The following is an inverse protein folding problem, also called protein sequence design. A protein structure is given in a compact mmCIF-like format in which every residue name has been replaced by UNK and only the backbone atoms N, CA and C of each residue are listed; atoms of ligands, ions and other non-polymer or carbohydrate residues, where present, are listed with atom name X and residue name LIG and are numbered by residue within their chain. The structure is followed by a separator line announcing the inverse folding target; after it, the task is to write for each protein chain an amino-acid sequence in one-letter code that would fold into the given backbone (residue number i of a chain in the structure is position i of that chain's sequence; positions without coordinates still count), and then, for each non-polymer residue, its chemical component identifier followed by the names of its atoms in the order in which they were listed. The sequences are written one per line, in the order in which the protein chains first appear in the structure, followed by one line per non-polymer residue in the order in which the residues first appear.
data_IF_166369521912
#
_entry.id   IF_166369521912
#
_cell.length_a   1.000
_cell.length_b   1.000
_cell.length_c   1.000
_cell.angle_alpha   90.00
_cell.angle_beta   90.00
_cell.angle_gamma   90.00
#
_symmetry.space_group_name_H-M   'P 1'
#
loop_
_entity.id
_entity.type
_entity.pdbx_description
1 polymer ?
#
# COMPACT_ATOMS: atom_id res chain seq x y z
N UNK A 1 16.48 5.58 17.05
CA UNK A 1 16.97 7.29 16.87
C UNK A 1 17.18 7.25 15.64
N UNK A 2 17.78 6.40 15.02
CA UNK A 2 18.54 6.48 13.42
C UNK A 2 17.32 7.18 12.41
N UNK A 3 16.06 6.84 12.62
CA UNK A 3 15.09 6.84 11.55
C UNK A 3 14.56 9.05 11.30
N UNK A 4 14.56 9.37 12.62
CA UNK A 4 14.50 10.38 13.21
C UNK A 4 15.18 11.98 12.73
N UNK A 5 16.39 11.24 12.66
CA UNK A 5 17.67 11.98 12.35
C UNK A 5 17.97 11.80 10.59
N UNK A 6 17.51 10.66 9.84
CA UNK A 6 17.59 10.19 8.56
C UNK A 6 16.48 11.59 7.72
N UNK A 7 15.05 12.07 8.72
CA UNK A 7 14.24 12.06 8.14
C UNK A 7 14.43 13.83 8.42
N UNK A 8 15.72 14.28 9.03
CA UNK A 8 15.98 15.83 9.50
C UNK A 8 16.83 16.02 8.23
N UNK A 9 17.42 15.14 8.05
CA UNK A 9 18.88 15.53 7.23
C UNK A 9 18.28 14.67 5.63
N UNK A 10 16.91 14.34 5.65
CA UNK A 10 16.79 13.79 4.21
C UNK A 10 15.84 15.39 3.78
N UNK A 11 14.74 16.36 4.75
CA UNK A 11 14.21 17.55 4.71
C UNK A 11 15.74 18.68 4.41
N UNK A 12 16.83 18.41 4.55
CA UNK A 12 17.75 19.46 4.82
C UNK A 12 18.42 19.57 3.28
N UNK A 13 18.39 18.38 2.86
CA UNK A 13 18.93 17.43 1.64
C UNK A 13 18.05 18.15 0.35
N UNK A 14 16.71 18.22 0.78
CA UNK A 14 15.88 18.72 -0.19
C UNK A 14 15.58 20.00 -0.04
N UNK A 15 15.63 21.01 1.16
CA UNK A 15 15.28 22.52 1.46
C UNK A 15 16.82 22.82 0.66
N UNK A 16 17.85 22.17 0.55
CA UNK A 16 18.78 22.75 -0.20
C UNK A 16 18.81 22.51 -1.52
N UNK A 17 17.93 21.87 -2.29
CA UNK A 17 17.80 21.45 -3.76
C UNK A 17 16.72 22.54 -4.02
N UNK A 18 15.83 22.50 -3.29
CA UNK A 18 14.54 23.37 -3.71
C UNK A 18 14.25 24.19 -4.57
N UNK A 19 14.02 25.08 -5.21
CA UNK A 19 13.04 23.97 -6.06
C UNK A 19 12.88 23.10 -6.90
N UNK A 20 14.20 23.49 -8.03
CA UNK A 20 14.72 22.54 -9.05
C UNK A 20 15.71 21.24 -8.16
N UNK A 21 14.96 20.87 -8.11
CA UNK A 21 15.37 19.05 -7.57
C UNK A 21 15.43 18.29 -8.89
N UNK A 22 16.70 17.79 -9.11
CA UNK A 22 17.21 16.93 -10.66
C UNK A 22 16.74 15.76 -9.56
N UNK A 23 15.37 14.80 -10.09
CA UNK A 23 15.80 13.48 -9.51
C UNK A 23 16.62 12.32 -10.33
N UNK A 24 17.21 12.53 -11.47
CA UNK A 24 17.83 11.91 -11.85
C UNK A 24 19.19 11.78 -10.71
N UNK A 25 19.55 12.78 -10.42
CA UNK A 25 21.29 12.69 -9.54
C UNK A 25 20.94 12.76 -8.06
N UNK A 26 19.18 13.18 -7.93
CA UNK A 26 19.26 13.37 -6.51
C UNK A 26 19.27 12.13 -5.49
N UNK A 27 17.94 11.50 -6.70
CA UNK A 27 17.79 9.88 -6.43
C UNK A 27 18.30 8.41 -6.41
N UNK A 28 18.52 7.97 -5.65
CA UNK A 28 18.87 6.87 -6.17
C UNK A 28 18.34 5.56 -6.69
N UNK A 29 16.64 5.44 -6.24
CA UNK A 29 16.07 4.66 -7.14
C UNK A 29 14.78 5.48 -7.18
N UNK A 30 14.06 5.24 -8.43
CA UNK A 30 13.16 5.93 -8.55
C UNK A 30 11.47 5.50 -8.92
N UNK A 31 10.70 5.45 -8.76
CA UNK A 31 9.51 4.98 -9.43
C UNK A 31 8.34 5.89 -9.36
N UNK A 32 7.60 5.35 -10.40
CA UNK A 32 6.60 6.65 -10.72
C UNK A 32 5.31 6.03 -10.56
N UNK A 33 4.11 6.16 -9.23
CA UNK A 33 2.66 5.55 -9.93
C UNK A 33 1.89 6.74 -10.76
N UNK A 34 0.29 6.49 -10.84
CA UNK A 34 -0.08 7.48 -11.67
C UNK A 34 0.01 9.08 -11.32
N UNK A 35 -0.19 9.52 -9.44
CA UNK A 35 -0.48 10.90 -8.97
C UNK A 35 1.05 11.29 -8.53
N UNK A 36 2.25 10.43 -8.35
CA UNK A 36 3.06 10.33 -7.40
C UNK A 36 4.62 9.80 -8.04
N UNK A 37 5.31 10.80 -7.83
CA UNK A 37 7.29 9.91 -8.02
C UNK A 37 7.80 9.95 -6.94
N UNK A 38 7.89 8.50 -6.26
CA UNK A 38 8.65 8.10 -5.40
C UNK A 38 10.38 8.12 -5.67
N UNK A 39 10.75 9.28 -4.83
CA UNK A 39 12.52 8.97 -4.96
C UNK A 39 12.62 8.95 -3.86
N UNK A 40 13.81 7.37 -3.71
CA UNK A 40 15.05 7.06 -2.96
C UNK A 40 15.72 8.09 -2.57
N UNK A 41 15.91 8.98 -1.27
CA UNK A 41 16.79 10.13 -1.51
C UNK A 41 18.57 9.23 -1.71
N UNK A 42 18.88 9.51 -2.34
CA UNK A 42 20.88 8.58 -2.56
C UNK A 42 21.88 9.29 -1.41
N UNK A 43 21.58 9.83 -0.56
CA UNK A 43 22.49 10.72 0.51
C UNK A 43 21.64 10.04 1.77
N UNK A 44 20.31 9.67 1.76
CA UNK A 44 19.33 8.56 2.75
C UNK A 44 18.84 8.08 2.59
N UNK A 45 19.08 6.85 2.16
CA UNK A 45 18.57 5.82 1.45
C UNK A 45 17.40 4.46 2.03
N UNK A 46 17.50 5.66 3.83
CA UNK A 46 16.77 5.02 4.52
C UNK A 46 15.16 5.73 4.27
N UNK A 47 14.86 6.77 3.38
CA UNK A 47 13.70 7.68 2.99
C UNK A 47 13.64 8.27 1.46
N UNK A 48 12.27 7.68 1.84
CA UNK A 48 11.64 8.13 0.12
C UNK A 48 10.63 9.40 -0.15
N UNK A 49 11.00 10.27 -0.69
CA UNK A 49 10.36 11.43 -0.86
C UNK A 49 9.73 11.43 -2.22
N UNK A 50 8.07 11.49 -1.72
CA UNK A 50 7.07 11.05 -2.46
C UNK A 50 6.71 12.62 -2.81
N UNK A 51 6.49 12.59 -3.85
CA UNK A 51 6.63 14.41 -4.68
C UNK A 51 5.25 13.96 -5.77
N UNK A 52 4.42 14.74 -5.98
CA UNK A 52 2.96 14.99 -6.84
C UNK A 52 3.52 15.14 -7.98
N UNK A 53 2.91 14.59 -8.82
CA UNK A 53 2.96 15.01 -10.55
C UNK A 53 2.75 16.32 -10.85
N UNK A 54 1.58 16.98 -10.28
CA UNK A 54 0.59 18.00 -10.43
C UNK A 54 0.31 18.71 -9.52
N UNK A 55 0.01 20.02 -9.69
CA UNK A 55 -0.26 21.14 -7.89
C UNK A 55 -1.74 20.42 -7.70
N UNK A 56 -2.48 19.96 -7.92
CA UNK A 56 -3.98 19.59 -7.92
C UNK A 56 -3.73 18.17 -8.29
N UNK A 57 -4.47 17.22 -7.32
CA UNK A 57 -4.84 15.99 -7.74
C UNK A 57 -6.60 15.86 -7.17
N UNK A 58 -7.09 15.97 -8.37
CA UNK A 58 -8.56 16.26 -8.50
C UNK A 58 -8.61 17.50 -8.23
N UNK A 59 -9.98 17.90 -7.18
CA UNK A 59 -10.19 19.51 -6.84
C UNK A 59 -9.76 20.11 -5.71
N UNK A 60 -8.25 18.95 -5.11
CA UNK A 60 -7.90 19.59 -4.47
C UNK A 60 -6.37 19.26 -4.42
N UNK A 61 -5.56 20.68 -3.61
CA UNK A 61 -4.67 20.76 -3.97
C UNK A 61 -3.63 19.73 -3.23
N UNK A 62 -2.50 18.90 -4.13
CA UNK A 62 -1.64 18.36 -3.11
C UNK A 62 -1.20 18.33 -1.76
N UNK A 63 -0.76 19.40 -1.36
CA UNK A 63 -0.28 19.56 0.03
C UNK A 63 -1.71 18.97 1.25
N UNK A 64 -2.63 19.69 0.70
CA UNK A 64 -4.45 19.39 1.26
C UNK A 64 -4.13 17.34 1.46
N UNK A 65 -4.27 17.10 -0.17
CA UNK A 65 -4.49 15.07 0.04
C UNK A 65 -3.57 14.92 0.81
N UNK A 66 -1.79 15.27 1.16
CA UNK A 66 -0.90 14.57 1.80
C UNK A 66 -1.12 14.94 3.57
N UNK A 67 -2.13 15.99 3.55
CA UNK A 67 -1.90 16.16 4.76
C UNK A 67 -3.23 15.57 5.26
N UNK A 68 -4.02 14.72 4.38
CA UNK A 68 -5.63 14.26 4.79
C UNK A 68 -4.53 12.81 4.79
N UNK A 69 -4.02 11.90 3.64
CA UNK A 69 -3.39 11.02 4.05
C UNK A 69 -2.35 10.52 5.15
N UNK A 70 -1.61 11.57 5.71
CA UNK A 70 -1.01 11.76 6.71
C UNK A 70 -1.86 11.60 8.28
N UNK A 71 -2.98 12.04 8.15
CA UNK A 71 -4.24 12.21 9.25
C UNK A 71 -5.00 10.71 9.31
N UNK A 72 -5.06 10.34 8.19
CA UNK A 72 -5.41 8.77 8.00
C UNK A 72 -4.77 7.72 8.74
N UNK A 73 -3.41 7.84 8.16
CA UNK A 73 -2.47 6.80 8.31
C UNK A 73 -2.29 7.29 10.60
N UNK A 74 -2.35 8.15 10.46
CA UNK A 74 -2.25 8.13 12.43
C UNK A 74 -3.66 7.50 12.74
N UNK A 75 -5.06 7.53 12.07
CA UNK A 75 -6.06 6.84 12.57
C UNK A 75 -6.45 6.08 12.73
N UNK A 76 -6.14 5.05 11.88
CA UNK A 76 -5.75 3.73 11.39
C UNK A 76 -4.82 2.78 12.30
N UNK A 77 -3.72 3.92 12.62
CA UNK A 77 -2.69 3.23 14.18
C UNK A 77 -3.36 2.97 15.23
N UNK A 78 -3.58 5.00 15.73
CA UNK A 78 -4.26 5.38 17.07
C UNK A 78 -5.54 4.29 17.35
N UNK A 79 -6.47 4.21 16.40
CA UNK A 79 -7.64 3.54 16.66
C UNK A 79 -7.56 1.91 16.19
N UNK A 80 -7.29 1.42 15.50
CA UNK A 80 -7.12 0.32 14.86
C UNK A 80 -5.69 -0.45 15.25
N UNK A 81 -4.74 -0.16 16.14
CA UNK A 81 -3.58 -0.40 16.12
C UNK A 81 -2.28 -1.41 15.45
N UNK A 82 -3.05 -0.61 13.81
CA UNK A 82 -2.53 -1.07 12.92
C UNK A 82 -1.01 -0.56 12.57
N UNK A 83 0.14 -1.55 12.35
CA UNK A 83 1.40 -0.68 11.81
C UNK A 83 1.26 -0.20 10.48
N UNK A 84 1.74 0.91 10.94
CA UNK A 84 2.07 1.70 9.49
C UNK A 84 3.28 2.27 8.90
N UNK A 85 4.06 2.58 7.74
CA UNK A 85 4.99 3.65 7.61
C UNK A 85 4.74 4.51 8.11
N UNK A 86 6.23 4.94 8.95
CA UNK A 86 6.85 6.14 9.37
C UNK A 86 6.93 7.26 8.39
N UNK A 87 6.03 8.37 8.38
CA UNK A 87 5.62 9.22 7.68
C UNK A 87 6.49 10.39 8.37
N UNK A 88 7.08 11.66 7.93
CA UNK A 88 7.48 12.70 7.90
C UNK A 88 6.35 13.82 8.25
N UNK A 89 5.62 14.59 9.13
CA UNK A 89 4.65 15.44 8.75
C UNK A 89 6.03 16.94 9.16
N UNK A 90 5.33 18.03 8.62
CA UNK A 90 4.39 18.60 8.04
C UNK A 90 4.95 18.24 6.13
N UNK A 91 4.06 18.37 5.20
CA UNK A 91 4.51 18.29 3.65
C UNK A 91 5.52 19.15 3.40
N UNK A 92 5.91 19.26 2.12
CA UNK A 92 7.16 19.71 1.70
C UNK A 92 6.80 20.00 0.21
N UNK A 93 6.32 21.81 1.14
CA UNK A 93 5.95 22.28 -0.41
C UNK A 93 7.05 23.18 -1.06
N UNK A 94 6.62 23.74 -1.84
CA UNK A 94 7.62 24.71 -2.88
C UNK A 94 8.79 24.00 -3.41
N UNK A 95 8.42 22.49 -4.41
CA UNK A 95 9.12 22.17 -5.37
C UNK A 95 8.57 21.74 -6.58
N UNK A 96 9.13 21.91 -7.37
CA UNK A 96 8.66 21.27 -8.59
C UNK A 96 8.02 20.45 -8.92
N UNK A 97 7.02 20.21 -9.57
CA UNK A 97 6.24 18.93 -9.81
C UNK A 97 7.15 17.71 -10.86
N UNK A 98 6.89 16.97 -10.58
CA UNK A 98 8.04 15.98 -11.54
C UNK A 98 7.15 15.99 -12.77
N UNK A 99 6.15 16.06 -13.05
CA UNK A 99 6.07 16.20 -14.87
C UNK A 99 6.37 17.40 -15.31
N UNK A 100 6.37 18.69 -14.68
CA UNK A 100 6.13 19.65 -15.17
C UNK A 100 6.83 20.76 -14.36
N UNK A 101 8.70 20.91 -14.13
CA UNK A 101 9.34 21.86 -13.79
C UNK A 101 8.74 23.00 -14.11
N UNK A 102 7.82 23.30 -14.50
CA UNK A 102 7.63 24.78 -14.55
C UNK A 102 6.91 25.21 -13.53
N UNK A 103 6.20 24.60 -12.78
CA UNK A 103 4.80 24.44 -11.69
C UNK A 103 5.81 24.25 -10.57
N UNK A 104 5.24 24.66 -9.11
CA UNK A 104 5.45 23.82 -7.96
C UNK A 104 4.30 23.34 -7.56
N UNK A 105 4.96 21.80 -6.73
CA UNK A 105 4.09 21.15 -6.19
C UNK A 105 4.44 20.63 -4.69
N UNK A 106 3.66 19.67 -4.04
CA UNK A 106 4.02 18.98 -2.77
C UNK A 106 4.66 17.89 -2.63
N UNK A 107 5.35 17.39 -1.83
CA UNK A 107 5.87 15.98 -1.27
C UNK A 107 6.00 16.07 0.26
N UNK A 108 6.04 14.59 0.39
CA UNK A 108 6.32 14.14 2.06
C UNK A 108 7.19 13.12 2.40
N UNK A 109 8.00 12.61 3.46
CA UNK A 109 8.80 12.15 3.36
C UNK A 109 8.00 10.67 3.95
N UNK A 110 8.77 9.60 3.90
CA UNK A 110 8.21 8.15 4.43
C UNK A 110 9.33 7.40 4.57
N UNK A 111 9.33 6.34 5.64
CA UNK A 111 10.44 5.45 5.45
C UNK A 111 10.31 4.62 4.23
N UNK A 112 11.65 4.43 3.70
CA UNK A 112 12.03 3.64 2.67
C UNK A 112 12.79 2.33 2.91
N UNK A 113 11.64 0.98 2.58
CA UNK A 113 12.06 -0.28 2.28
C UNK A 113 12.43 -0.43 1.03
N UNK A 114 13.85 -1.14 0.87
CA UNK A 114 14.18 -2.04 -0.22
C UNK A 114 13.94 -3.45 -0.38
N UNK A 115 13.63 -3.81 -1.90
CA UNK A 115 12.78 -4.80 -2.10
C UNK A 115 13.40 -6.45 -1.28
N UNK A 116 14.64 -6.25 -0.68
CA UNK A 116 15.28 -7.21 -0.08
C UNK A 116 15.12 -7.31 1.29
N UNK A 117 13.78 -6.24 2.01
CA UNK A 117 13.49 -5.99 3.17
C UNK A 117 12.29 -5.94 2.90
N UNK A 118 11.25 -5.91 1.85
CA UNK A 118 9.82 -5.97 1.98
C UNK A 118 9.48 -6.22 0.57
N UNK A 119 8.29 -6.47 0.09
CA UNK A 119 7.62 -6.23 -0.80
C UNK A 119 6.48 -5.53 -0.80
N UNK A 120 6.68 -4.23 -1.42
CA UNK A 120 5.71 -3.48 -2.00
C UNK A 120 3.66 -4.03 -2.52
N UNK A 121 3.17 -4.26 -2.10
CA UNK A 121 1.57 -4.98 -2.60
C UNK A 121 0.36 -4.02 -2.79
N UNK A 122 -0.18 -3.66 -3.52
CA UNK A 122 -1.42 -3.13 -3.58
C UNK A 122 -2.71 -4.67 -3.39
N UNK A 123 -3.23 -4.77 -1.52
CA UNK A 123 -3.75 -5.87 -1.27
C UNK A 123 -5.36 -5.48 -2.30
N UNK A 124 -6.15 -4.28 -2.73
CA UNK A 124 -7.05 -4.35 -3.11
C UNK A 124 -6.87 -4.53 -4.39
N UNK A 125 -6.17 -4.32 -5.12
CA UNK A 125 -5.78 -4.56 -6.70
C UNK A 125 -5.84 -6.17 -6.64
N UNK A 126 -4.93 -6.97 -5.79
CA UNK A 126 -5.23 -8.49 -5.74
C UNK A 126 -6.42 -9.30 -5.94
N UNK A 127 -7.71 -8.20 -4.84
CA UNK A 127 -8.75 -8.85 -4.55
C UNK A 127 -9.75 -8.10 -6.14
N UNK A 128 -9.50 -6.96 -6.81
CA UNK A 128 -10.11 -6.91 -7.76
C UNK A 128 -10.02 -7.85 -9.03
N UNK A 129 -8.81 -8.19 -9.29
CA UNK A 129 -8.18 -9.04 -9.83
C UNK A 129 -8.34 -10.46 -9.99
N UNK A 130 -8.53 -10.99 -8.53
CA UNK A 130 -8.15 -12.36 -8.62
C UNK A 130 -7.13 -13.16 -8.80
N UNK A 131 -6.48 -12.36 -7.95
CA UNK A 131 -5.15 -12.99 -7.76
C UNK A 131 -4.25 -13.09 -6.21
N UNK A 132 -5.51 -12.94 -5.57
CA UNK A 132 -5.23 -13.14 -3.83
C UNK A 132 -4.29 -14.68 -3.70
N UNK A 133 -4.69 -16.03 -4.24
CA UNK A 133 -3.57 -16.58 -4.06
C UNK A 133 -2.50 -16.51 -4.16
N UNK A 134 -2.19 -15.87 -5.60
CA UNK A 134 -0.83 -15.45 -5.98
C UNK A 134 -0.11 -14.68 -4.89
N UNK A 135 -0.89 -13.72 -4.36
CA UNK A 135 -0.47 -13.04 -3.37
C UNK A 135 0.01 -13.64 -2.27
N UNK A 136 -1.11 -14.67 -1.71
CA UNK A 136 -0.14 -15.25 -0.60
C UNK A 136 0.73 -16.34 -0.79
N UNK A 137 0.90 -16.93 -1.87
CA UNK A 137 2.10 -17.88 -2.57
C UNK A 137 3.50 -16.97 -2.61
N UNK A 138 3.63 -15.57 -3.11
CA UNK A 138 4.89 -15.00 -3.10
C UNK A 138 5.46 -13.94 -1.96
N UNK A 139 4.00 -14.02 -1.08
CA UNK A 139 4.72 -14.25 0.60
C UNK A 139 4.84 -14.78 1.67
N UNK A 140 4.46 -16.30 1.16
CA UNK A 140 4.97 -17.42 1.97
C UNK A 140 6.66 -17.51 1.37
N UNK A 141 6.68 -17.66 -0.46
CA UNK A 141 8.06 -17.56 -0.47
C UNK A 141 8.94 -16.67 -0.36
N UNK A 142 8.54 -15.40 0.89
CA UNK A 142 9.32 -14.26 0.69
C UNK A 142 9.63 -13.82 2.11
N UNK A 143 8.85 -14.63 3.16
CA UNK A 143 9.07 -14.77 4.37
C UNK A 143 9.85 -16.45 5.14
N UNK A 144 9.84 -15.74 6.21
CA UNK A 144 9.94 -17.48 7.03
C UNK A 144 8.59 -17.95 7.47
N UNK A 145 8.46 -19.11 8.52
CA UNK A 145 6.84 -19.61 9.11
C UNK A 145 6.95 -18.51 10.31
N UNK A 146 7.66 -18.04 11.01
CA UNK A 146 7.48 -17.42 12.08
C UNK A 146 7.29 -15.79 11.56
N UNK A 147 7.66 -15.75 10.40
CA UNK A 147 7.48 -13.79 9.62
C UNK A 147 6.34 -14.38 9.22
N UNK A 148 5.45 -15.22 8.70
CA UNK A 148 3.94 -15.45 8.47
C UNK A 148 3.12 -15.04 9.50
N UNK A 149 3.50 -15.90 10.53
CA UNK A 149 2.20 -15.80 11.87
C UNK A 149 2.53 -14.04 11.86
N UNK A 150 3.41 -13.55 12.15
CA UNK A 150 3.49 -11.63 12.46
C UNK A 150 2.68 -11.12 11.49
N UNK A 151 2.88 -11.21 9.82
CA UNK A 151 1.82 -11.02 9.05
C UNK A 151 0.42 -11.41 8.93
N UNK A 152 0.20 -12.60 9.88
CA UNK A 152 -1.26 -13.05 9.81
C UNK A 152 -2.07 -12.18 11.01
N UNK A 153 -1.45 -12.16 11.98
CA UNK A 153 -1.61 -10.87 13.50
C UNK A 153 -1.41 -9.41 13.13
N UNK A 154 -0.74 -8.78 11.87
CA UNK A 154 -1.35 -7.67 11.64
C UNK A 154 -2.18 -7.40 10.57
N UNK A 155 -2.27 -8.73 9.84
CA UNK A 155 -3.68 -8.15 8.94
C UNK A 155 -4.87 -8.73 9.74
N UNK A 156 -4.83 -9.56 10.93
CA UNK A 156 -5.45 -9.96 11.41
C UNK A 156 -6.23 -8.15 12.32
N UNK A 157 -5.35 -7.21 12.69
CA UNK A 157 -5.55 -6.18 13.08
C UNK A 157 -6.51 -5.21 11.94
N UNK A 158 -5.76 -4.87 10.76
CA UNK A 158 -6.89 -4.56 10.28
C UNK A 158 -8.31 -5.23 9.64
N UNK A 159 -8.21 -6.67 10.22
CA UNK A 159 -9.91 -7.06 10.05
C UNK A 159 -11.03 -6.46 10.76
N UNK A 160 -10.36 -6.57 12.24
CA UNK A 160 -10.88 -6.12 13.61
C UNK A 160 -10.99 -5.00 13.34
N UNK A 161 -10.22 -4.22 13.01
CA UNK A 161 -10.56 -2.38 12.55
C UNK A 161 -11.88 -2.31 11.88
N UNK A 162 -11.66 -2.58 10.37
CA UNK A 162 -12.76 -3.03 9.56
C UNK A 162 -14.10 -3.41 10.10
N UNK A 163 -14.23 -3.98 11.21
CA UNK A 163 -15.26 -4.73 11.53
C UNK A 163 -15.78 -4.34 13.01
N UNK A 164 -16.92 -2.87 12.85
CA UNK A 164 -17.08 -2.24 13.96
C UNK A 164 -18.37 -3.14 14.43
N UNK A 165 -19.11 -3.22 13.77
CA UNK A 165 -20.71 -4.26 14.84
C UNK A 165 -21.39 -5.18 13.59
N UNK A 166 -20.94 -6.29 13.22
CA UNK A 166 -21.32 -7.35 12.15
C UNK A 166 -23.04 -7.22 12.58
N UNK A 167 -23.59 -7.19 13.29
CA UNK A 167 -25.02 -7.39 14.10
C UNK A 167 -25.81 -6.92 13.24
N UNK A 168 -25.29 -5.26 13.44
CA UNK A 168 -25.94 -3.80 12.67
C UNK A 168 -25.49 -3.53 11.81
N UNK A 169 -24.40 -4.15 10.70
CA UNK A 169 -24.27 -4.03 9.53
C UNK A 169 -23.52 -3.07 9.64
N UNK A 170 -22.90 -2.62 10.34
CA UNK A 170 -21.58 -1.47 10.34
C UNK A 170 -20.20 -1.98 10.47
N UNK A 171 -19.57 -1.26 9.42
CA UNK A 171 -18.10 -1.85 9.00
C UNK A 171 -17.47 -0.20 8.87
N UNK A 172 -16.06 -0.50 8.75
CA UNK A 172 -15.35 0.75 7.81
C UNK A 172 -14.42 -0.16 6.74
N UNK A 173 -14.09 0.95 6.12
CA UNK A 173 -12.97 0.30 4.99
C UNK A 173 -11.75 1.48 4.64
N UNK A 174 -10.71 0.55 4.85
CA UNK A 174 -9.36 1.21 4.06
C UNK A 174 -9.46 1.77 3.04
N UNK A 175 -10.07 2.55 2.34
CA UNK A 175 -9.78 2.85 0.91
C UNK A 175 -8.73 2.20 -0.15
N UNK A 176 -7.49 2.41 0.35
CA UNK A 176 -6.49 1.91 -0.56
C UNK A 176 -5.87 0.98 0.74
N UNK A 177 -5.99 -0.58 0.51
CA UNK A 177 -5.12 -1.18 1.54
C UNK A 177 -3.82 -1.64 0.52
N UNK A 178 -2.66 -0.99 0.82
CA UNK A 178 -1.59 -1.28 0.09
C UNK A 178 -0.31 -0.72 1.30
N UNK A 179 0.36 -1.56 0.38
CA UNK A 179 1.73 -1.52 1.70
C UNK A 179 2.72 -2.70 1.70
N UNK A 180 3.90 -2.82 2.82
CA UNK A 180 5.23 -3.73 2.52
C UNK A 180 5.13 -5.09 3.71
N UNK A 181 4.82 -5.80 2.94
CA UNK A 181 5.13 -7.43 3.36
C UNK A 181 6.55 -7.25 3.79
N UNK A 182 6.90 -7.55 4.80
CA UNK A 182 8.01 -8.23 5.56
C UNK A 182 9.06 -8.60 5.34
N UNK A 183 10.01 -9.06 4.81
CA UNK A 183 10.79 -10.62 4.96
C UNK A 183 11.52 -10.89 5.88
N UNK A 184 11.08 -10.53 7.24
CA UNK A 184 10.94 -10.52 8.53
C UNK A 184 10.07 -10.80 9.00
N UNK A 185 8.82 -10.96 8.66
CA UNK A 185 7.11 -10.74 8.97
C UNK A 185 6.81 -9.99 9.34
N UNK A 186 5.51 -9.76 9.54
CA UNK A 186 4.70 -7.69 9.29
C UNK A 186 3.87 -7.69 8.19
N UNK A 187 3.32 -6.67 8.41
CA UNK A 187 2.81 -5.89 7.42
C UNK A 187 2.71 -4.46 7.83
N UNK A 188 2.94 -3.57 6.98
CA UNK A 188 3.12 -2.39 6.84
C UNK A 188 1.91 -1.50 6.49
N UNK A 189 0.87 -0.96 6.55
CA UNK A 189 -0.08 -0.19 5.42
C UNK A 189 0.60 1.24 5.19
N UNK A 190 0.84 1.00 4.17
CA UNK A 190 1.37 2.60 3.39
C UNK A 190 0.23 3.23 2.85
N UNK A 191 0.43 4.57 2.64
CA UNK A 191 -0.70 5.34 2.22
C UNK A 191 -2.14 5.05 1.82
N UNK A 192 -2.45 6.22 2.82
CA UNK A 192 -4.09 5.68 3.31
C UNK A 192 -5.20 6.80 2.87
N UNK A 193 -5.54 7.12 1.84
CA UNK A 193 -5.83 8.38 1.29
C UNK A 193 -7.34 8.83 1.59
N UNK A 194 -8.38 7.76 2.28
CA UNK A 194 -9.49 7.62 2.79
C UNK A 194 -9.62 6.45 4.06
N UNK A 195 -10.32 6.57 4.56
CA UNK A 195 -10.99 6.01 5.34
C UNK A 195 -12.69 5.82 5.62
N UNK A 196 -13.32 5.20 4.89
CA UNK A 196 -14.83 5.17 5.00
C UNK A 196 -15.40 4.61 6.33
N UNK A 197 -15.87 5.21 7.31
CA UNK A 197 -16.45 4.89 8.83
C UNK A 197 -17.82 4.28 8.77
N UNK A 198 -18.97 4.80 7.89
CA UNK A 198 -20.10 4.52 8.19
C UNK A 198 -20.84 3.61 6.83
N UNK A 199 -19.76 2.51 6.37
CA UNK A 199 -20.30 1.46 5.75
C UNK A 199 -20.77 0.00 5.96
N UNK A 200 -21.15 -0.36 4.71
CA UNK A 200 -21.96 -1.80 5.11
C UNK A 200 -21.12 -3.13 4.36
N UNK A 201 -21.47 -4.32 4.64
CA UNK A 201 -20.61 -5.30 4.23
C UNK A 201 -20.67 -5.30 2.79
N UNK A 202 -21.80 -4.67 2.16
CA UNK A 202 -21.87 -4.11 0.68
C UNK A 202 -21.49 -3.11 0.30
N UNK A 203 -20.64 -2.33 1.59
CA UNK A 203 -19.99 -1.43 0.54
C UNK A 203 -18.71 -1.33 0.09
N UNK A 204 -18.50 -0.14 -0.65
CA UNK A 204 -17.18 0.00 -1.73
C UNK A 204 -16.78 1.91 -1.63
N UNK A 205 -15.32 1.53 -1.52
CA UNK A 205 -15.21 2.61 -1.41
C UNK A 205 -15.09 3.24 -2.34
N UNK A 206 -15.23 3.12 -3.87
CA UNK A 206 -15.09 3.77 -5.31
C UNK A 206 -15.72 2.54 -6.34
N UNK A 207 -16.89 3.26 -7.21
CA UNK A 207 -17.00 2.53 -8.48
C UNK A 207 -15.57 1.40 -8.79
N UNK A 208 -16.74 0.18 -9.07
CA UNK A 208 -15.70 -0.69 -9.80
C UNK A 208 -14.43 -1.51 -8.32
N UNK A 209 -14.80 -0.89 -7.34
CA UNK A 209 -13.85 -1.61 -6.32
C UNK A 209 -14.24 -2.83 -5.23
N UNK A 210 -13.94 -3.58 -4.44
CA UNK A 210 -14.27 -4.59 -3.97
C UNK A 210 -15.24 -4.22 -2.68
N UNK A 211 -16.08 -4.84 -2.89
CA UNK A 211 -16.99 -4.33 -1.16
C UNK A 211 -16.52 -5.28 -0.20
N UNK A 212 -16.94 -4.58 0.75
CA UNK A 212 -16.42 -5.02 2.31
C UNK A 212 -16.12 -6.18 2.65
N UNK A 213 -16.89 -6.78 2.29
CA UNK A 213 -17.27 -8.36 2.23
C UNK A 213 -15.88 -9.23 1.79
N UNK A 214 -16.02 -8.64 0.12
CA UNK A 214 -14.67 -8.98 -0.87
C UNK A 214 -13.38 -8.95 -0.36
N UNK A 215 -12.60 -7.71 0.34
CA UNK A 215 -12.20 -7.65 1.27
C UNK A 215 -11.85 -8.03 2.54
N UNK A 216 -12.45 -8.30 3.78
CA UNK A 216 -12.59 -9.29 4.12
C UNK A 216 -12.48 -10.43 4.21
N UNK A 217 -13.11 -11.12 3.38
CA UNK A 217 -12.71 -12.40 2.63
C UNK A 217 -11.46 -12.74 2.54
N UNK A 218 -10.83 -12.12 1.88
CA UNK A 218 -9.47 -11.93 1.41
C UNK A 218 -8.60 -11.47 2.45
N UNK A 219 -8.48 -11.02 3.71
CA UNK A 219 -7.78 -11.05 4.62
C UNK A 219 -7.95 -12.67 5.32
N UNK A 220 -9.53 -12.64 5.44
CA UNK A 220 -9.37 -14.51 5.97
C UNK A 220 -8.55 -15.24 5.34
N UNK A 221 -9.09 -15.33 3.89
CA UNK A 221 -7.91 -16.51 3.31
C UNK A 221 -6.28 -15.92 3.56
N UNK A 222 -5.61 -15.14 3.40
CA UNK A 222 -4.11 -14.42 3.74
C UNK A 222 -3.70 -14.95 5.46
N UNK A 223 -4.91 -14.57 6.28
CA UNK A 223 -4.56 -15.00 7.47
C UNK A 223 -4.75 -16.66 8.06
N UNK A 224 -5.63 -17.10 7.75
CA UNK A 224 -6.09 -18.60 7.19
C UNK A 224 -4.84 -19.60 6.90
N UNK A 225 -4.31 -18.98 5.63
CA UNK A 225 -2.57 -19.13 4.94
C UNK A 225 -1.64 -18.85 5.96
N UNK A 226 -1.38 -17.89 6.72
CA UNK A 226 -0.40 -17.87 7.28
C UNK A 226 -0.52 -18.52 8.22
N UNK A 227 -0.63 -18.98 9.13
CA UNK A 227 -1.41 -19.29 10.47
C UNK A 227 -1.99 -20.63 10.40
N UNK A 228 -0.73 -21.47 10.39
CA UNK A 228 -1.11 -23.06 10.19
C UNK A 228 -1.82 -23.74 11.38
N UNK A 229 -1.30 -22.90 12.57
CA UNK A 229 -2.02 -24.05 13.60
C UNK A 229 -3.71 -23.89 13.86
N UNK A 230 -4.41 -23.42 12.72
CA UNK A 230 -5.85 -23.43 12.77
C UNK A 230 -6.09 -24.85 11.33
N UNK A 231 -5.27 -25.33 11.15
CA UNK A 231 -6.09 -26.64 10.43
C UNK A 231 -6.10 -28.28 11.09
N UNK A 232 -6.79 -28.08 12.07
CA UNK A 232 -7.77 -29.00 12.28
C UNK A 232 -9.57 -28.48 12.41
N UNK A 233 -9.65 -27.78 11.55
CA UNK A 233 -11.16 -27.46 11.30
C UNK A 233 -11.86 -28.59 9.95
N UNK A 234 -12.70 -29.68 10.09
CA UNK A 234 -12.98 -30.93 9.13
C UNK A 234 -13.68 -29.89 7.59
N UNK A 235 -12.74 -30.75 7.11
CA UNK A 235 -13.11 -30.27 5.38
C UNK A 235 -14.59 -31.00 5.51
N UNK A 236 -15.41 -29.90 4.93
CA UNK A 236 -16.88 -30.20 3.97
C UNK A 236 -16.19 -29.87 2.60
N UNK A 237 -15.86 -30.76 1.53
CA UNK A 237 -15.49 -30.24 0.37
C UNK A 237 -16.62 -30.45 -0.31
N UNK A 238 -16.94 -29.07 -0.71
CA UNK A 238 -17.44 -29.11 -2.46
C UNK A 238 -16.76 -29.83 -3.63
N UNK A 239 -16.96 -31.30 -4.20
CA UNK A 239 -16.25 -31.80 -5.20
C UNK A 239 -16.74 -31.06 -6.55
N UNK A 240 -15.80 -30.26 -6.76
CA UNK A 240 -16.25 -29.95 -8.12
C UNK A 240 -14.99 -31.08 -9.15
N UNK A 241 -15.75 -31.46 -9.78
CA UNK A 241 -15.51 -32.69 -11.12
C UNK A 241 -14.09 -31.59 -11.61
N UNK A 242 -12.98 -32.57 -11.87
CA UNK A 242 -11.63 -33.27 -12.99
C UNK A 242 -12.10 -33.38 -14.39
N UNK A 243 -11.67 -32.61 -14.82
CA UNK A 243 -11.67 -32.18 -16.23
C UNK A 243 -10.19 -32.36 -17.07
N UNK A 244 -9.76 -32.41 -17.90
CA UNK A 244 -8.48 -33.45 -17.98
C UNK A 244 -6.77 -32.49 -18.01
N UNK A 245 -5.80 -32.76 -17.81
CA UNK A 245 -4.52 -32.11 -17.73
C UNK A 245 -4.17 -32.27 -19.45
N UNK A 246 -3.55 -30.91 -19.87
CA UNK A 246 -3.04 -30.88 -20.92
C UNK A 246 -2.01 -30.04 -20.70
N UNK A 247 -0.51 -30.69 -21.10
CA UNK A 247 0.65 -30.40 -20.87
C UNK A 247 1.38 -29.78 -21.74
N UNK A 248 1.69 -28.98 -21.73
CA UNK A 248 1.98 -27.75 -22.98
C UNK A 248 3.52 -26.81 -22.16
N UNK A 249 4.76 -27.67 -22.90
CA UNK A 249 6.04 -26.97 -22.67
C UNK A 249 5.77 -25.65 -23.67
N UNK A 250 5.41 -24.70 -23.18
CA UNK A 250 6.18 -23.83 -24.72
C UNK A 250 7.09 -22.36 -23.84
N UNK A 251 8.22 -22.57 -24.38
CA UNK A 251 9.23 -21.61 -23.93
C UNK A 251 9.14 -20.12 -24.63
N UNK A 252 9.03 -19.36 -24.42
CA UNK A 252 9.00 -17.50 -24.56
C UNK A 252 9.17 -16.52 -23.21
N UNK A 253 10.04 -15.95 -22.90
CA UNK A 253 10.49 -14.91 -24.09
C UNK A 253 9.95 -13.45 -23.73
N UNK A 254 10.55 -12.63 -22.88
CA UNK A 254 10.58 -11.09 -22.95
C UNK A 254 9.67 -10.25 -22.04
N UNK A 255 9.72 -9.32 -21.04
CA UNK A 255 9.60 -8.08 -21.04
C UNK A 255 7.86 -7.58 -20.55
N UNK A 256 8.46 -7.54 -19.09
CA UNK A 256 7.81 -6.20 -18.76
C UNK A 256 6.27 -5.79 -18.48
N UNK A 257 5.97 -5.52 -17.27
CA UNK A 257 5.16 -4.48 -16.81
C UNK A 257 5.04 -4.38 -14.90
N UNK A 258 5.99 -3.20 -14.84
CA UNK A 258 5.27 -3.03 -13.05
C UNK A 258 4.44 -1.38 -13.37
N UNK A 259 3.02 -1.87 -12.93
CA UNK A 259 2.80 -0.84 -12.90
C UNK A 259 1.65 -0.92 -11.32
N UNK A 260 2.04 -0.04 -10.63
CA UNK A 260 1.82 -0.42 -9.17
C UNK A 260 1.76 1.22 -8.32
N UNK A 261 0.45 1.96 -8.36
CA UNK A 261 0.15 2.79 -7.37
C UNK A 261 -1.03 3.79 -7.82
N UNK A 262 -2.57 3.67 -7.53
CA UNK A 262 -3.93 4.12 -7.56
C UNK A 262 -4.05 5.47 -7.31
N UNK A 263 -5.00 6.01 -7.47
CA UNK A 263 -6.16 5.81 -8.53
C UNK A 263 -6.49 6.78 -9.22
N UNK A 264 -6.84 6.86 -10.44
CA UNK A 264 -7.70 6.95 -11.34
C UNK A 264 -9.53 7.55 -10.56
N UNK A 265 -9.47 9.46 -10.89
CA UNK A 265 -10.77 9.77 -11.15
C UNK A 265 -10.89 10.09 -12.58
N UNK A 266 -11.50 9.43 -13.27
CA UNK A 266 -12.20 10.14 -14.24
C UNK A 266 -13.80 9.52 -14.49
N UNK A 267 -14.72 10.29 -14.92
CA UNK A 267 -15.63 10.88 -15.90
C UNK A 267 -17.08 11.41 -15.21
N UNK A 268 -17.11 12.70 -15.55
CA UNK A 268 -18.26 13.37 -16.07
C UNK A 268 -19.00 14.07 -15.54
N UNK A 269 -19.64 15.49 -15.38
CA UNK A 269 -20.71 15.84 -15.84
C UNK A 269 -19.80 17.32 -16.70
#
# INVERSE_FOLDING_TARGET
MALADDFADARTNIDQAKPNIDYNTFCAEMNSGEDKIACRIKDVPTVGFLVCKEPNLGEKNCSTVINEEVTNIEKVQKEGEIKTVMISPPPIDGVKCGNDSSIECSGFLEKWLTKDKAKFEQVRDHISDNTTEKLITDVKNFTSQAGLSSTATDLSKIKTYMTVDKTRNKYRQICDLQGFFLATGGFLVADVPDVLEDTTIDGKCYDGEPTTEEVLDALDRMISAFNPENGNGDHHGVSRSSGPDFNTNILTGLQTFLVILFGRNSFVY
#
